data_IF_705606873457
#
_entry.id   IF_705606873457
#
_cell.length_a   1.000
_cell.length_b   1.000
_cell.length_c   1.000
_cell.angle_alpha   90.00
_cell.angle_beta   90.00
_cell.angle_gamma   90.00
#
_symmetry.space_group_name_H-M   'P 1'
#
loop_
_entity.id
_entity.type
_entity.pdbx_description
1 polymer ?
#
# COMPACT_ATOMS: atom_id res chain seq x y z
N UNK A 1 19.02 0.29 -21.90
CA UNK A 1 18.09 0.87 -23.36
C UNK A 1 17.65 2.14 -22.70
N UNK A 2 17.05 3.20 -23.65
CA UNK A 2 16.26 4.37 -23.01
C UNK A 2 14.73 4.05 -23.85
N UNK A 3 14.17 4.87 -23.18
CA UNK A 3 12.29 4.62 -23.51
C UNK A 3 12.06 5.85 -22.89
N UNK A 4 11.06 6.29 -23.37
CA UNK A 4 10.27 7.43 -23.30
C UNK A 4 8.88 7.34 -23.00
N UNK A 5 8.04 8.15 -21.86
CA UNK A 5 6.79 7.62 -20.82
C UNK A 5 6.44 9.52 -20.59
N UNK A 6 4.92 9.69 -20.67
CA UNK A 6 4.57 10.62 -20.44
C UNK A 6 4.59 10.56 -18.86
N UNK A 7 4.14 9.42 -18.31
CA UNK A 7 4.10 9.55 -16.84
C UNK A 7 5.19 7.89 -16.23
N UNK A 8 6.00 7.93 -15.57
CA UNK A 8 6.59 7.06 -14.75
C UNK A 8 5.96 6.73 -13.32
N UNK A 9 5.64 5.64 -12.63
CA UNK A 9 5.48 5.21 -11.64
C UNK A 9 6.63 4.55 -11.11
N UNK A 10 7.27 5.09 -9.84
CA UNK A 10 7.47 3.86 -9.02
C UNK A 10 7.09 3.40 -7.83
N UNK A 11 7.03 1.78 -7.60
CA UNK A 11 6.47 0.74 -6.60
C UNK A 11 4.86 0.67 -7.26
N UNK A 12 4.69 -0.63 -6.91
CA UNK A 12 3.79 -1.29 -7.34
C UNK A 12 2.76 -1.84 -6.07
N UNK A 13 2.50 -0.97 -4.97
CA UNK A 13 2.14 -0.70 -3.86
C UNK A 13 0.25 -0.35 -3.76
N UNK A 14 0.14 -0.05 -2.89
CA UNK A 14 -1.79 0.48 -2.79
C UNK A 14 -1.30 2.04 -3.17
N UNK A 15 -0.25 2.69 -3.32
CA UNK A 15 -0.47 4.09 -3.85
C UNK A 15 0.18 3.98 -5.42
N UNK A 16 0.83 3.05 -5.85
CA UNK A 16 1.00 3.30 -7.10
C UNK A 16 -0.02 2.26 -8.12
N UNK A 17 -0.50 1.55 -7.27
CA UNK A 17 -2.05 0.73 -8.28
C UNK A 17 -3.17 1.78 -8.04
N UNK A 18 -3.51 2.53 -7.61
CA UNK A 18 -4.57 3.65 -7.30
C UNK A 18 -4.12 4.33 -8.41
N UNK A 19 -2.91 5.32 -8.46
CA UNK A 19 -2.61 6.23 -9.53
C UNK A 19 -2.23 5.33 -10.86
N UNK A 20 -1.92 4.21 -11.07
CA UNK A 20 -1.76 3.68 -12.25
C UNK A 20 -3.37 3.63 -12.94
N UNK A 21 -4.22 3.20 -11.77
CA UNK A 21 -5.67 2.80 -12.02
C UNK A 21 -6.61 4.11 -12.83
N UNK A 22 -6.91 5.68 -11.77
CA UNK A 22 -6.65 6.25 -12.24
C UNK A 22 -6.03 6.95 -13.34
N UNK A 23 -5.00 7.09 -13.64
CA UNK A 23 -4.12 7.49 -14.94
C UNK A 23 -5.04 7.02 -16.40
N UNK A 24 -5.20 5.59 -16.40
CA UNK A 24 -5.27 4.78 -17.24
C UNK A 24 -7.41 5.37 -17.81
N UNK A 25 -7.50 5.49 -16.41
CA UNK A 25 -9.44 5.62 -16.57
C UNK A 25 -9.23 7.12 -17.07
N UNK A 26 -8.68 8.63 -16.32
CA UNK A 26 -9.08 9.81 -16.62
C UNK A 26 -8.14 10.35 -17.87
N UNK A 27 -6.93 9.74 -18.25
CA UNK A 27 -6.05 10.07 -18.93
C UNK A 27 -5.31 8.65 -20.44
N UNK A 28 -6.27 8.36 -20.88
CA UNK A 28 -5.89 7.10 -21.47
C UNK A 28 -4.83 7.09 -22.31
N UNK A 29 -4.94 8.25 -23.00
CA UNK A 29 -3.86 8.52 -23.95
C UNK A 29 -2.74 8.51 -23.95
N UNK A 30 -2.27 8.81 -22.07
CA UNK A 30 -0.85 8.98 -22.06
C UNK A 30 -0.09 7.53 -21.93
N UNK A 31 1.20 7.72 -21.77
CA UNK A 31 1.70 6.26 -21.87
C UNK A 31 2.40 6.39 -20.52
N UNK A 32 1.88 5.73 -19.46
CA UNK A 32 2.48 5.25 -18.02
C UNK A 32 2.79 4.15 -18.35
N UNK A 33 4.22 3.79 -17.08
CA UNK A 33 5.15 3.27 -16.77
C UNK A 33 5.19 2.94 -15.64
N UNK A 34 4.97 2.00 -15.04
CA UNK A 34 5.06 1.15 -13.48
C UNK A 34 6.01 0.35 -13.47
N UNK A 35 7.36 0.99 -12.31
CA UNK A 35 8.02 0.14 -12.29
C UNK A 35 8.49 -0.20 -10.99
N UNK A 36 8.66 -1.88 -10.65
CA UNK A 36 8.84 -2.44 -9.38
C UNK A 36 9.98 -3.21 -9.39
N UNK A 37 10.95 -3.30 -7.85
CA UNK A 37 12.10 -4.32 -8.08
C UNK A 37 11.37 -5.88 -7.23
N UNK A 38 9.84 -6.00 -7.59
CA UNK A 38 9.33 -7.34 -6.89
C UNK A 38 8.89 -7.83 -8.22
N UNK A 39 7.87 -8.96 -8.23
CA UNK A 39 7.13 -9.70 -9.37
C UNK A 39 5.83 -9.05 -9.29
N UNK A 40 5.68 -9.73 -10.26
CA UNK A 40 4.24 -9.50 -10.58
C UNK A 40 3.10 -10.11 -9.25
N UNK A 41 2.04 -10.04 -9.52
CA UNK A 41 1.00 -11.05 -8.41
C UNK A 41 1.21 -12.19 -8.71
N UNK A 42 1.39 -12.89 -9.46
CA UNK A 42 1.44 -13.85 -10.26
C UNK A 42 2.44 -14.83 -9.42
N UNK A 43 3.59 -13.93 -9.44
CA UNK A 43 4.63 -14.40 -9.38
C UNK A 43 5.79 -14.41 -8.02
N UNK A 44 5.20 -13.83 -7.26
CA UNK A 44 5.08 -13.66 -5.50
C UNK A 44 5.40 -14.96 -5.31
N UNK A 45 6.88 -15.28 -4.40
CA UNK A 45 7.01 -16.09 -3.65
C UNK A 45 7.65 -16.31 -2.59
N UNK A 46 6.97 -16.62 -1.27
CA UNK A 46 8.07 -16.10 0.31
C UNK A 46 8.53 -17.79 0.54
N UNK A 47 9.62 -17.95 0.62
CA UNK A 47 10.38 -19.57 0.55
C UNK A 47 9.45 -20.19 2.33
N UNK A 48 9.23 -19.26 3.27
CA UNK A 48 8.39 -19.20 4.23
C UNK A 48 7.38 -19.88 4.28
N UNK A 49 6.52 -18.80 3.54
CA UNK A 49 4.53 -18.57 3.12
C UNK A 49 4.70 -20.26 2.29
N UNK A 50 5.70 -20.10 1.47
CA UNK A 50 5.74 -21.43 0.73
C UNK A 50 6.17 -22.75 1.61
N UNK A 51 6.20 -22.72 2.63
CA UNK A 51 6.59 -23.61 3.41
C UNK A 51 7.76 -24.53 3.15
N UNK A 52 8.89 -23.71 2.31
CA UNK A 52 9.72 -24.14 1.46
C UNK A 52 11.16 -24.32 3.05
N UNK A 53 11.27 -23.24 3.52
CA UNK A 53 12.03 -22.88 4.60
C UNK A 53 11.45 -22.74 5.79
N UNK A 54 12.06 -22.87 7.02
CA UNK A 54 11.92 -22.57 8.58
C UNK A 54 11.61 -21.40 8.97
N UNK A 55 13.01 -20.51 8.40
CA UNK A 55 12.82 -19.25 8.96
C UNK A 55 13.49 -18.42 7.83
N UNK A 56 13.26 -16.67 8.32
CA UNK A 56 13.78 -16.09 6.38
C UNK A 56 15.24 -16.12 6.43
N UNK A 57 15.39 -16.24 5.07
CA UNK A 57 16.54 -16.44 4.27
C UNK A 57 17.10 -14.91 3.99
N UNK A 58 16.03 -13.85 3.93
CA UNK A 58 16.95 -12.66 4.15
C UNK A 58 16.95 -12.30 2.63
N UNK A 59 15.95 -12.74 1.75
CA UNK A 59 15.87 -12.47 0.20
C UNK A 59 16.14 -10.93 -0.28
N UNK A 60 17.30 -10.63 -1.51
CA UNK A 60 17.40 -9.34 -1.55
C UNK A 60 16.28 -8.56 -2.01
N UNK A 61 15.33 -9.13 -2.86
CA UNK A 61 14.61 -8.83 -3.11
C UNK A 61 13.28 -9.40 -2.04
N UNK A 62 12.17 -8.77 -1.18
CA UNK A 62 11.39 -9.52 -0.55
C UNK A 62 10.11 -9.61 -1.05
N UNK A 63 9.39 -10.62 -1.38
CA UNK A 63 8.03 -10.99 -1.97
C UNK A 63 6.88 -10.59 -0.99
N UNK A 64 7.58 -10.59 -0.11
CA UNK A 64 6.00 -10.31 1.16
C UNK A 64 6.25 -8.56 0.96
N UNK A 65 6.76 -7.62 0.88
CA UNK A 65 7.41 -6.32 0.56
C UNK A 65 6.84 -5.72 -0.66
N UNK A 66 7.36 -6.65 -1.74
CA UNK A 66 7.64 -5.62 -2.68
C UNK A 66 7.22 -6.76 -3.73
N UNK A 67 6.71 -6.01 -5.29
CA UNK A 67 5.84 -6.67 -6.30
C UNK A 67 4.24 -5.97 -6.18
N UNK A 68 3.56 -6.06 -7.47
CA UNK A 68 2.05 -5.91 -7.02
C UNK A 68 1.37 -5.95 -5.98
N UNK A 69 0.86 -5.15 -5.67
CA UNK A 69 0.46 -4.82 -4.60
C UNK A 69 0.97 -4.92 -2.93
N UNK A 70 2.48 -4.96 -3.13
CA UNK A 70 3.21 -4.24 -1.82
C UNK A 70 3.59 -5.15 -1.05
N UNK A 71 3.58 -4.89 0.26
CA UNK A 71 2.98 -5.26 1.41
C UNK A 71 1.23 -5.83 1.84
N UNK A 72 0.68 -5.03 1.21
CA UNK A 72 -0.81 -5.28 1.16
C UNK A 72 -1.22 -6.73 0.77
N UNK A 73 -0.63 -7.16 0.03
CA UNK A 73 -0.74 -8.26 -1.29
C UNK A 73 -0.76 -9.57 0.07
N UNK A 74 0.16 -9.45 0.82
CA UNK A 74 0.36 -10.61 1.70
C UNK A 74 -0.34 -10.60 3.21
N UNK A 75 -1.12 -9.55 3.12
CA UNK A 75 -2.46 -9.51 4.71
C UNK A 75 -3.10 -9.84 4.57
N UNK A 76 -3.99 -9.90 5.86
CA UNK A 76 -5.14 -10.40 6.37
C UNK A 76 -6.36 -9.71 5.19
N UNK A 77 -6.09 -8.94 4.71
CA UNK A 77 -6.90 -7.78 3.72
C UNK A 77 -7.60 -6.98 5.08
N UNK A 78 -7.38 -6.25 6.13
CA UNK A 78 -7.84 -5.68 6.29
C UNK A 78 -8.14 -3.98 6.36
N UNK A 79 -9.27 -3.54 5.23
CA UNK A 79 -9.33 -2.32 5.38
C UNK A 79 -10.38 -1.39 6.19
N UNK A 80 -8.94 -0.11 6.99
CA UNK A 80 -10.41 0.45 8.05
C UNK A 80 -10.32 1.66 7.49
N UNK A 81 -12.17 1.71 7.61
CA UNK A 81 -12.47 3.55 6.93
C UNK A 81 -12.77 4.38 8.29
N UNK A 82 -11.38 5.56 8.57
CA UNK A 82 -11.56 5.97 9.64
C UNK A 82 -10.26 6.80 9.14
N UNK A 83 -10.58 7.96 10.19
CA UNK A 83 -9.53 9.06 10.03
C UNK A 83 -8.44 9.18 11.01
N UNK A 84 -8.58 8.43 12.14
CA UNK A 84 -8.02 8.53 13.49
C UNK A 84 -7.35 7.73 13.64
N UNK A 85 -7.01 7.25 12.28
CA UNK A 85 -5.13 6.49 12.59
C UNK A 85 -4.68 6.01 11.55
N UNK A 86 -3.72 5.69 10.55
CA UNK A 86 -3.66 5.12 9.30
C UNK A 86 -2.59 5.71 8.33
N UNK A 87 -2.34 7.41 8.40
CA UNK A 87 -1.77 8.24 7.96
C UNK A 87 -2.30 9.71 8.21
N UNK A 88 -1.93 10.72 8.03
CA UNK A 88 -1.88 12.12 7.82
C UNK A 88 -2.81 12.86 6.83
N UNK A 89 -3.43 12.10 5.96
CA UNK A 89 -4.26 12.96 5.09
C UNK A 89 -5.26 14.46 6.08
N UNK A 90 -5.65 14.35 6.93
CA UNK A 90 -6.28 15.48 7.06
C UNK A 90 -5.30 16.26 7.65
N UNK A 91 -3.85 16.50 7.52
CA UNK A 91 -2.96 17.81 7.81
C UNK A 91 -2.49 18.42 6.29
N UNK A 92 -3.52 17.69 5.56
CA UNK A 92 -3.23 18.40 3.83
C UNK A 92 -4.84 18.69 3.11
N UNK A 93 -6.13 17.76 4.21
CA UNK A 93 -7.11 18.11 3.47
C UNK A 93 -8.71 18.03 4.92
N UNK A 94 -9.70 18.29 4.86
CA UNK A 94 -10.78 17.94 5.95
C UNK A 94 -10.74 16.32 5.55
N UNK A 95 -11.10 15.92 7.11
CA UNK A 95 -11.26 14.63 7.14
C UNK A 95 -12.65 14.10 6.17
N UNK A 96 -13.28 15.13 5.87
CA UNK A 96 -14.65 14.22 5.03
C UNK A 96 -14.14 14.73 3.59
N UNK A 97 -13.13 14.98 2.98
CA UNK A 97 -12.71 14.26 1.82
C UNK A 97 -11.83 13.82 1.84
N UNK A 98 -11.05 13.22 2.94
CA UNK A 98 -10.50 11.66 2.99
C UNK A 98 -10.98 10.92 3.02
N UNK A 99 -12.30 10.77 3.91
CA UNK A 99 -13.40 9.36 4.19
C UNK A 99 -14.17 9.50 2.53
N UNK A 100 -14.03 10.31 1.97
CA UNK A 100 -14.93 10.46 0.30
C UNK A 100 -13.96 9.68 0.07
N UNK A 101 -12.42 9.94 -0.29
CA UNK A 101 -11.16 9.09 -1.20
C UNK A 101 -11.73 7.62 -0.60
N UNK A 102 -11.62 7.34 1.05
CA UNK A 102 -11.41 6.19 1.69
C UNK A 102 -12.84 4.98 0.67
N UNK A 103 -14.11 6.07 0.71
CA UNK A 103 -15.03 5.28 0.10
C UNK A 103 -14.76 5.10 -1.46
N UNK A 104 -14.31 6.22 -1.91
CA UNK A 104 -13.85 5.84 -3.09
C UNK A 104 -13.31 4.82 -3.42
N UNK A 105 -11.63 4.56 -2.77
CA UNK A 105 -10.68 3.41 -3.47
C UNK A 105 -11.94 1.94 -2.71
N UNK A 106 -12.36 2.14 -1.81
CA UNK A 106 -13.52 0.71 -1.32
C UNK A 106 -14.61 0.63 -2.26
N UNK A 107 -14.95 1.60 -3.01
CA UNK A 107 -15.90 1.27 -3.84
C UNK A 107 -15.28 0.59 -5.40
N UNK A 108 -14.05 0.90 -5.26
CA UNK A 108 -13.02 0.23 -6.53
C UNK A 108 -13.04 -1.04 -6.21
N UNK A 109 -12.44 -1.44 -4.89
CA UNK A 109 -12.10 -2.78 -4.36
C UNK A 109 -13.65 -3.43 -4.08
N UNK A 110 -14.73 -3.13 -4.24
CA UNK A 110 -16.28 -3.66 -4.62
C UNK A 110 -16.33 -4.24 -5.99
N UNK A 111 -16.30 -3.40 -6.97
CA UNK A 111 -15.97 -3.76 -8.56
C UNK A 111 -14.72 -4.69 -8.70
N UNK A 112 -13.79 -5.18 -7.52
CA UNK A 112 -13.03 -6.37 -8.04
C UNK A 112 -13.62 -7.61 -6.86
N UNK A 113 -13.97 -7.26 -6.43
CA UNK A 113 -14.96 -8.39 -5.60
C UNK A 113 -14.94 -8.52 -4.03
N UNK A 114 -14.18 -7.12 -3.23
CA UNK A 114 -14.17 -6.77 -2.13
C UNK A 114 -16.04 -7.12 -1.60
N UNK A 115 -15.68 -7.74 -0.22
CA UNK A 115 -17.14 -7.69 0.31
C UNK A 115 -17.46 -6.62 0.93
N UNK A 116 -19.32 -6.23 0.89
CA UNK A 116 -19.68 -5.21 1.50
C UNK A 116 -19.78 -4.86 2.71
N UNK A 117 -19.67 -6.14 3.50
CA UNK A 117 -19.75 -6.69 4.65
C UNK A 117 -19.23 -5.38 5.92
N UNK A 118 -19.14 -5.12 6.63
CA UNK A 118 -18.40 -3.43 7.70
C UNK A 118 -19.12 -4.02 8.64
N UNK A 119 -18.06 -4.34 9.37
CA UNK A 119 -17.67 -4.21 10.84
C UNK A 119 -17.40 -3.17 11.50
N UNK A 120 -18.12 -2.62 12.51
CA UNK A 120 -18.01 -1.68 13.26
C UNK A 120 -17.48 -1.65 14.68
N UNK A 121 -17.16 -0.80 15.31
CA UNK A 121 -16.89 -0.95 16.98
C UNK A 121 -17.66 0.08 17.65
N UNK A 122 -18.98 0.49 16.81
CA UNK A 122 -20.19 1.58 17.45
C UNK A 122 -21.00 0.36 17.61
N UNK A 123 -21.12 -0.51 18.86
CA UNK A 123 -22.14 -0.80 18.89
C UNK A 123 -22.00 -0.95 20.73
N UNK A 124 -23.29 -1.09 21.41
CA UNK A 124 -23.70 -0.88 22.62
C UNK A 124 -22.97 -1.57 23.50
N UNK A 125 -22.49 -3.00 23.23
CA UNK A 125 -21.33 -3.81 23.95
C UNK A 125 -20.09 -3.13 23.29
N UNK A 126 -19.52 -2.61 22.94
CA UNK A 126 -18.20 -1.95 22.37
C UNK A 126 -17.88 -0.64 23.05
N UNK A 127 -19.15 0.12 23.50
CA UNK A 127 -19.17 1.60 24.02
C UNK A 127 -19.13 0.93 25.72
N UNK A 128 -19.28 -0.68 26.04
CA UNK A 128 -19.43 -0.77 27.99
C UNK A 128 -17.38 -1.10 28.19
N UNK A 129 -17.15 -2.02 26.74
CA UNK A 129 -15.83 -2.49 26.50
C UNK A 129 -14.56 -0.89 26.65
N UNK A 130 -15.51 0.08 25.66
CA UNK A 130 -14.69 1.73 25.93
C UNK A 130 -14.57 2.13 27.18
N UNK A 131 -15.35 2.46 28.05
CA UNK A 131 -16.12 2.48 29.45
C UNK A 131 -14.74 2.18 30.11
N UNK A 132 -14.65 0.57 30.30
CA UNK A 132 -13.73 -0.01 31.33
C UNK A 132 -12.26 0.10 30.32
N UNK A 133 -11.94 -0.04 29.05
CA UNK A 133 -10.59 1.16 28.79
C UNK A 133 -10.42 2.47 29.87
N UNK A 134 -11.02 2.86 29.49
CA UNK A 134 -11.09 4.38 30.13
C UNK A 134 -10.69 4.15 31.65
N UNK A 135 -10.99 3.44 32.47
CA UNK A 135 -11.64 3.08 33.76
C UNK A 135 -9.72 2.95 33.93
N UNK A 136 -9.07 2.64 33.10
CA UNK A 136 -7.92 2.39 33.52
C UNK A 136 -6.82 2.61 32.16
N UNK A 137 -6.93 3.96 31.87
CA UNK A 137 -6.43 5.16 31.32
C UNK A 137 -5.99 4.59 29.62
N UNK A 138 -6.81 3.48 29.24
CA UNK A 138 -7.01 2.79 27.84
C UNK A 138 -7.76 3.67 26.83
N UNK A 139 -7.27 3.59 25.30
CA UNK A 139 -8.58 4.42 24.82
C UNK A 139 -8.92 3.43 23.32
N UNK A 140 -10.24 3.17 23.29
CA UNK A 140 -10.60 2.03 22.30
C UNK A 140 -10.93 3.28 21.36
N UNK A 141 -10.13 2.79 20.05
CA UNK A 141 -10.23 3.27 19.18
C UNK A 141 -11.35 3.16 17.90
N UNK A 142 -12.21 4.03 17.79
CA UNK A 142 -13.90 3.81 16.75
C UNK A 142 -13.07 3.44 15.71
N UNK A 143 -13.51 2.75 14.97
CA UNK A 143 -13.02 2.10 13.60
C UNK A 143 -14.60 1.38 12.93
N UNK A 144 -14.67 2.00 11.56
CA UNK A 144 -15.44 0.86 10.57
C UNK A 144 -14.39 0.02 9.91
N UNK A 145 -14.69 -1.31 9.32
CA UNK A 145 -13.61 -2.01 8.47
C UNK A 145 -14.08 -3.05 7.70
N UNK A 146 -13.28 -3.63 7.08
CA UNK A 146 -13.77 -4.94 5.93
C UNK A 146 -12.74 -5.97 6.36
N UNK A 147 -13.11 -7.20 6.28
CA UNK A 147 -12.34 -8.17 6.76
C UNK A 147 -12.14 -9.31 5.39
N UNK A 148 -11.03 -9.00 4.54
CA UNK A 148 -11.53 -9.88 2.94
C UNK A 148 -10.86 -11.23 3.13
N UNK A 149 -10.05 -11.52 4.20
CA UNK A 149 -8.73 -12.39 4.64
C UNK A 149 -7.46 -12.07 3.17
N UNK A 150 -6.80 -13.58 3.60
CA UNK A 150 -5.93 -13.09 2.29
C UNK A 150 -6.15 -13.85 1.43
N UNK A 151 -6.94 -15.20 0.94
CA UNK A 151 -7.21 -15.17 -0.06
C UNK A 151 -8.32 -14.30 -0.85
N UNK A 152 -9.03 -14.05 -0.49
CA UNK A 152 -10.36 -12.88 -0.74
C UNK A 152 -9.23 -11.78 -1.41
N UNK A 153 -8.49 -11.15 -0.74
CA UNK A 153 -7.58 -10.22 -0.77
C UNK A 153 -6.46 -10.23 -2.19
N UNK A 154 -5.86 -11.35 -2.28
CA UNK A 154 -4.76 -11.66 -3.28
C UNK A 154 -5.99 -11.64 -4.97
N UNK A 155 -6.93 -12.34 -4.32
CA UNK A 155 -8.30 -11.96 -6.10
C UNK A 155 -8.51 -11.03 -6.09
N UNK A 156 -8.76 -10.17 -5.39
CA UNK A 156 -8.86 -8.50 -5.87
C UNK A 156 -7.79 -7.85 -6.13
N UNK A 157 -6.51 -8.04 -5.77
CA UNK A 157 -5.30 -7.53 -6.50
C UNK A 157 -5.19 -8.19 -7.37
N UNK A 158 -5.42 -9.93 -8.20
CA UNK A 158 -5.00 -10.08 -9.42
C UNK A 158 -5.94 -9.97 -10.29
N UNK A 159 -7.68 -9.04 -10.01
CA UNK A 159 -8.18 -8.88 -10.97
C UNK A 159 -8.00 -7.21 -11.24
N UNK A 160 -7.76 -6.39 -9.99
CA UNK A 160 -7.16 -5.19 -10.41
C UNK A 160 -6.19 -4.90 -11.23
N UNK A 161 -5.61 -5.87 -11.32
CA UNK A 161 -3.79 -5.95 -11.96
C UNK A 161 -4.30 -6.47 -13.19
N UNK A 162 -5.31 -7.67 -13.98
CA UNK A 162 -5.98 -7.56 -14.79
C UNK A 162 -6.40 -6.43 -15.74
N UNK A 163 -6.80 -5.55 -14.97
CA UNK A 163 -7.78 -4.43 -15.65
C UNK A 163 -6.28 -3.04 -15.97
N UNK A 164 -5.83 -2.83 -14.88
CA UNK A 164 -4.56 -1.83 -14.87
C UNK A 164 -3.96 -2.16 -15.87
N UNK A 165 -3.32 -3.28 -16.22
CA UNK A 165 -2.03 -3.66 -17.19
C UNK A 165 -2.93 -3.52 -18.65
N UNK A 166 -3.80 -3.42 -18.78
CA UNK A 166 -4.47 -3.34 -20.00
C UNK A 166 -4.23 -1.36 -20.92
N UNK A 167 -4.18 -0.53 -19.67
CA UNK A 167 -3.61 0.87 -20.24
C UNK A 167 -1.89 1.32 -19.69
N UNK A 168 -1.55 0.00 -18.70
CA UNK A 168 -0.35 0.92 -18.37
C UNK A 168 0.71 -0.56 -18.39
N UNK A 169 1.92 -0.16 -18.77
CA UNK A 169 3.20 -0.91 -18.57
C UNK A 169 3.74 -1.23 -17.89
N UNK A 170 3.71 -2.44 -17.24
CA UNK A 170 4.56 -2.71 -16.14
C UNK A 170 5.99 -3.51 -16.20
N UNK A 171 7.33 -2.85 -15.31
CA UNK A 171 8.06 -3.42 -15.58
C UNK A 171 8.76 -3.96 -14.23
N UNK A 172 8.20 -5.21 -13.95
CA UNK A 172 8.41 -6.22 -12.61
C UNK A 172 10.44 -6.21 -12.67
N UNK A 173 10.79 -7.07 -11.39
CA UNK A 173 12.07 -6.77 -11.25
C UNK A 173 13.11 -5.97 -11.79
N UNK A 174 12.45 -4.86 -11.59
CA UNK A 174 13.16 -3.31 -12.29
C UNK A 174 13.45 -2.29 -11.13
N UNK A 175 14.28 -2.60 -10.77
CA UNK A 175 14.50 -1.79 -9.12
C UNK A 175 15.17 -0.43 -9.74
N UNK A 176 14.64 0.45 -9.46
CA UNK A 176 15.35 2.18 -9.99
C UNK A 176 16.37 2.39 -9.09
N UNK A 177 17.40 2.28 -9.72
CA UNK A 177 18.79 2.91 -9.08
C UNK A 177 19.05 4.72 -8.46
N UNK A 178 18.84 5.27 -9.52
CA UNK A 178 18.78 6.99 -9.55
C UNK A 178 17.71 7.50 -10.03
N UNK A 179 17.25 8.65 -9.85
CA UNK A 179 16.18 9.52 -9.81
C UNK A 179 17.65 10.75 -10.43
N UNK A 180 17.14 11.25 -11.55
CA UNK A 180 17.56 12.53 -11.95
C UNK A 180 16.49 13.54 -12.98
N UNK A 181 16.64 15.06 -12.39
CA UNK A 181 16.16 15.48 -12.85
C UNK A 181 16.41 16.13 -14.00
N UNK A 182 15.94 16.71 -15.47
CA UNK A 182 15.95 16.97 -16.18
C UNK A 182 15.40 18.55 -16.98
N UNK A 183 15.62 19.33 -16.14
CA UNK A 183 14.47 20.72 -15.64
C UNK A 183 13.23 20.50 -15.99
N UNK A 184 13.60 21.07 -17.23
CA UNK A 184 11.43 21.23 -17.60
C UNK A 184 11.03 20.08 -18.54
N UNK A 185 12.13 19.40 -18.69
CA UNK A 185 11.85 18.09 -19.92
C UNK A 185 11.55 16.80 -18.58
N UNK A 186 11.45 16.88 -17.37
CA UNK A 186 10.86 15.93 -16.46
C UNK A 186 11.96 15.40 -15.72
N UNK A 187 11.89 14.17 -15.60
CA UNK A 187 12.88 13.15 -15.31
C UNK A 187 12.95 11.96 -15.68
N UNK A 188 14.38 12.04 -15.31
CA UNK A 188 14.74 10.18 -15.81
C UNK A 188 15.44 9.18 -14.76
N UNK A 189 15.12 8.15 -14.99
CA UNK A 189 15.29 6.97 -14.04
C UNK A 189 16.13 6.07 -14.38
N UNK A 190 17.52 5.61 -13.83
CA UNK A 190 18.51 4.70 -14.27
C UNK A 190 17.78 3.52 -13.57
N UNK A 191 17.85 2.52 -14.19
CA UNK A 191 17.48 1.16 -13.67
C UNK A 191 18.96 0.56 -13.08
N UNK A 192 18.70 -0.49 -12.40
CA UNK A 192 20.23 -1.05 -11.64
C UNK A 192 20.87 -2.21 -12.91
N UNK A 193 19.72 -2.29 -14.10
CA UNK A 193 20.04 -2.58 -15.19
C UNK A 193 20.98 -2.10 -16.12
N UNK A 194 21.35 -0.41 -15.79
CA UNK A 194 21.79 0.71 -16.25
C UNK A 194 20.69 0.67 -18.15
N UNK A 195 19.54 0.45 -17.53
CA UNK A 195 18.37 1.17 -18.34
C UNK A 195 18.09 2.32 -18.12
N UNK A 196 17.49 3.59 -19.69
CA UNK A 196 17.08 4.83 -18.47
C UNK A 196 15.39 5.00 -19.65
N UNK A 197 14.79 5.44 -18.31
CA UNK A 197 13.38 5.77 -18.63
C UNK A 197 13.36 7.29 -18.19
N UNK A 198 13.29 8.19 -19.55
CA UNK A 198 12.59 9.16 -19.07
C UNK A 198 10.79 9.59 -19.30
N UNK A 199 10.63 10.22 -18.73
CA UNK A 199 9.44 10.59 -18.13
C UNK A 199 9.14 12.46 -18.27
N UNK A 200 8.08 12.55 -18.33
CA UNK A 200 7.35 14.23 -18.12
C UNK A 200 6.70 14.16 -16.54
N UNK A 201 6.41 13.21 -15.99
CA UNK A 201 6.29 13.17 -14.67
C UNK A 201 6.33 11.86 -14.01
N UNK A 202 6.84 12.10 -12.69
CA UNK A 202 7.17 11.23 -11.51
C UNK A 202 6.11 11.19 -10.78
N UNK A 203 5.69 9.81 -10.52
CA UNK A 203 4.86 9.53 -8.88
C UNK A 203 5.84 8.32 -8.11
N UNK A 204 6.48 8.66 -6.90
CA UNK A 204 7.28 7.88 -6.51
C UNK A 204 6.96 7.41 -5.67
N UNK A 205 6.20 5.99 -5.13
CA UNK A 205 5.68 5.21 -4.19
C UNK A 205 6.48 4.19 -4.05
N UNK A 206 7.66 4.28 -3.18
CA UNK A 206 8.17 3.03 -2.65
C UNK A 206 8.24 2.29 -1.71
N UNK A 207 7.19 2.79 -1.10
CA UNK A 207 6.69 1.89 -0.02
C UNK A 207 7.55 1.68 1.45
N UNK A 208 7.66 1.24 1.78
CA UNK A 208 8.76 1.18 3.46
C UNK A 208 9.81 0.54 2.64
N UNK A 209 10.06 -0.74 2.10
CA UNK A 209 11.14 -1.35 1.57
C UNK A 209 12.02 -0.07 1.14
N UNK A 210 11.49 0.80 0.12
CA UNK A 210 12.57 1.91 -0.29
C UNK A 210 12.60 3.40 0.53
N UNK A 211 11.95 2.93 1.96
CA UNK A 211 11.80 4.07 1.99
C UNK A 211 13.35 4.76 2.26
N UNK A 212 14.71 4.04 2.66
CA UNK A 212 15.90 4.43 2.71
C UNK A 212 16.43 5.43 1.61
N UNK A 213 15.55 4.36 0.31
CA UNK A 213 16.56 4.57 -1.24
C UNK A 213 15.80 6.06 -1.44
N UNK A 214 14.75 5.97 -1.30
CA UNK A 214 13.57 7.27 -1.89
C UNK A 214 14.23 8.73 -0.83
N UNK A 215 14.99 8.52 0.56
CA UNK A 215 15.46 9.31 1.01
C UNK A 215 16.52 10.11 0.75
N UNK A 216 17.49 8.92 0.25
CA UNK A 216 18.66 9.55 -0.44
C UNK A 216 18.44 9.83 -1.77
N UNK A 217 17.43 9.21 -2.90
CA UNK A 217 16.97 10.55 -3.56
C UNK A 217 16.29 11.75 -4.11
N UNK A 218 15.65 11.68 -2.51
CA UNK A 218 14.98 13.04 -1.93
C UNK A 218 16.49 14.24 -1.84
N UNK A 219 17.43 13.82 -1.04
CA UNK A 219 18.35 14.42 -0.63
C UNK A 219 19.32 15.15 -1.40
N UNK A 220 19.48 14.03 -2.87
CA UNK A 220 20.17 14.17 -4.17
C UNK A 220 19.41 14.99 -4.71
N UNK A 221 18.05 15.33 -5.17
CA UNK A 221 17.67 16.39 -6.05
C UNK A 221 17.32 17.23 -4.76
N UNK A 222 17.62 17.82 -3.61
CA UNK A 222 17.74 18.64 -2.79
C UNK A 222 16.41 19.14 -2.73
N UNK A 223 15.54 18.37 -2.03
CA UNK A 223 14.22 17.78 -1.73
C UNK A 223 14.17 18.00 -0.08
N UNK A 224 14.05 18.92 0.54
CA UNK A 224 13.57 18.78 2.12
C UNK A 224 12.97 17.85 2.71
N UNK A 225 13.13 17.26 3.96
CA UNK A 225 12.69 16.39 4.14
C UNK A 225 12.70 16.58 5.86
N UNK A 226 11.67 16.03 6.47
CA UNK A 226 11.18 16.25 8.02
C UNK A 226 10.96 14.29 8.10
N UNK A 227 11.12 13.82 9.44
CA UNK A 227 10.89 13.00 10.04
C UNK A 227 9.04 12.73 10.79
N UNK A 228 8.63 11.90 10.07
CA UNK A 228 7.35 11.99 10.73
C UNK A 228 7.21 10.95 12.02
N UNK A 229 6.32 11.41 12.40
CA UNK A 229 5.83 10.38 13.85
C UNK A 229 5.77 9.26 13.73
N UNK A 230 6.17 8.23 14.26
CA UNK A 230 6.04 7.17 14.57
C UNK A 230 5.15 6.34 15.32
N UNK A 231 4.23 5.84 15.37
CA UNK A 231 3.23 4.63 16.37
C UNK A 231 4.96 3.59 16.95
N UNK A 232 4.59 3.68 18.17
CA UNK A 232 5.14 2.45 19.37
C UNK A 232 4.68 1.42 19.86
N UNK A 233 3.78 0.30 19.66
CA UNK A 233 3.01 -0.36 20.16
C UNK A 233 3.78 -1.49 20.50
N UNK A 234 3.35 -2.48 21.56
CA UNK A 234 3.59 -3.81 22.26
C UNK A 234 2.73 -5.15 21.54
N UNK A 235 3.13 -5.76 20.51
CA UNK A 235 2.19 -6.76 20.47
C UNK A 235 2.03 -7.67 21.59
N UNK A 236 1.01 -7.70 22.14
CA UNK A 236 0.39 -8.87 22.60
C UNK A 236 -0.27 -10.04 22.49
N UNK A 237 0.51 -11.49 22.80
CA UNK A 237 -0.23 -12.25 22.47
C UNK A 237 -0.96 -13.49 23.53
N UNK A 238 -2.04 -13.67 23.49
CA UNK A 238 -2.67 -14.47 25.00
C UNK A 238 -3.64 -15.99 24.17
N UNK A 239 -3.87 -16.97 24.93
CA UNK A 239 -4.60 -17.59 23.94
C UNK A 239 -5.93 -17.31 24.04
N UNK A 240 -6.81 -17.38 22.70
CA UNK A 240 -7.68 -16.76 22.46
C UNK A 240 -8.85 -16.97 23.36
N UNK A 241 -8.79 -17.86 23.80
CA UNK A 241 -10.21 -18.20 25.12
C UNK A 241 -10.06 -16.98 26.23
N UNK A 242 -8.75 -16.90 26.69
CA UNK A 242 -8.48 -15.09 27.53
C UNK A 242 -9.07 -13.98 27.08
N UNK A 243 -8.99 -14.11 25.32
CA UNK A 243 -9.44 -12.77 25.12
C UNK A 243 -11.00 -12.87 24.45
N UNK A 244 -11.63 -14.41 24.62
CA UNK A 244 -12.75 -14.21 23.94
C UNK A 244 -13.84 -13.42 24.11
N UNK A 245 -13.86 -12.30 25.55
CA UNK A 245 -15.11 -11.66 25.94
C UNK A 245 -14.73 -9.82 25.28
N UNK A 246 -13.54 -9.93 24.46
CA UNK A 246 -12.97 -8.98 24.02
C UNK A 246 -13.91 -9.35 22.60
N UNK A 247 -13.11 -10.49 22.13
CA UNK A 247 -13.11 -10.68 20.42
C UNK A 247 -14.17 -11.12 19.95
N UNK A 248 -14.99 -11.31 20.65
CA UNK A 248 -16.46 -11.49 20.30
C UNK A 248 -17.68 -9.99 20.20
N UNK A 249 -16.98 -9.01 21.13
CA UNK A 249 -17.62 -7.93 20.64
C UNK A 249 -16.85 -6.93 19.66
N UNK A 250 -15.94 -6.57 19.68
CA UNK A 250 -14.66 -5.81 19.02
C UNK A 250 -14.13 -6.68 17.84
N UNK A 251 -14.30 -6.43 16.75
CA UNK A 251 -13.35 -7.04 15.61
C UNK A 251 -11.76 -6.65 15.14
#
# INVERSE_FOLDING_TARGET
>A
MRTNYDVAIIGCGEAGIFAAYELMRLQPELKVVTLDQGADIYHRCCPIVAGKVKECVHCKVCDTMCGFGGAGAFSDGKYNFTTSFGGWLTDFMPASEVMELIDYVDSINMKHGATDQVFSTDTPEARILEKKALEHDLHLLQARCKHLGTENNLNILKSIFQKVQQGVEYRFHTPVAQIQRRGEEGYRLITAQGDEVDCIWLIAAPGRSGAEWFSNQCRDLGIDQINNQVDIGVRVELPAKVFEHITQVVY
#
